data_IF_259211889249
#
_entry.id   IF_259211889249
#
_cell.length_a   1.000
_cell.length_b   1.000
_cell.length_c   1.000
_cell.angle_alpha   90.00
_cell.angle_beta   90.00
_cell.angle_gamma   90.00
#
_symmetry.space_group_name_H-M   'P 1'
#
loop_
_entity.id
_entity.type
_entity.pdbx_description
1 polymer ?
#
# COMPACT_ATOMS: atom_id res chain seq x y z
N UNK A 1 42.16 7.96 2.08
CA UNK A 1 42.62 8.88 2.50
C UNK A 1 41.97 9.92 1.04
N UNK A 2 42.35 9.35 -0.11
CA UNK A 2 42.37 10.33 -1.44
C UNK A 2 41.53 10.69 -1.81
N UNK A 3 40.25 10.48 -1.65
CA UNK A 3 38.13 10.85 -1.76
C UNK A 3 37.96 11.56 -0.99
N UNK A 4 38.67 12.00 0.22
CA UNK A 4 37.65 12.88 0.62
C UNK A 4 38.25 14.47 1.11
N UNK A 5 39.86 14.80 0.65
CA UNK A 5 40.53 15.44 0.13
C UNK A 5 40.03 16.41 -0.76
N UNK A 6 39.67 15.76 -2.05
CA UNK A 6 38.90 16.38 -2.75
C UNK A 6 37.70 16.91 -2.34
N UNK A 7 36.74 16.56 -1.65
CA UNK A 7 35.60 17.08 -1.44
C UNK A 7 35.57 18.44 0.04
N UNK A 8 36.83 18.97 0.21
CA UNK A 8 37.10 19.33 1.16
C UNK A 8 36.86 18.79 2.74
N UNK A 9 36.57 17.36 2.99
CA UNK A 9 35.58 17.02 4.02
C UNK A 9 36.42 16.34 4.83
N UNK A 10 35.97 16.43 6.23
CA UNK A 10 37.13 15.82 7.57
C UNK A 10 36.41 15.20 8.14
N UNK A 11 37.08 14.14 8.61
CA UNK A 11 36.22 13.00 9.18
C UNK A 11 36.32 13.66 10.97
N UNK A 12 35.37 13.59 11.64
CA UNK A 12 35.32 14.34 12.79
C UNK A 12 35.57 13.68 14.57
N UNK A 13 34.90 12.30 13.65
CA UNK A 13 34.81 11.40 15.38
C UNK A 13 36.17 10.79 15.49
N UNK A 14 36.81 10.09 16.56
CA UNK A 14 38.18 9.98 16.91
C UNK A 14 38.02 8.08 17.59
N UNK A 15 36.97 7.85 18.03
CA UNK A 15 36.16 6.91 18.78
C UNK A 15 35.96 6.10 18.35
N UNK A 16 35.83 4.57 18.97
CA UNK A 16 35.64 3.20 18.09
C UNK A 16 34.47 3.09 18.58
N UNK A 17 33.33 3.21 17.26
CA UNK A 17 31.73 2.98 17.31
C UNK A 17 30.87 1.60 17.15
N UNK A 18 32.35 0.41 17.04
CA UNK A 18 31.91 -0.82 17.34
C UNK A 18 32.86 -1.71 18.16
N UNK A 19 32.35 -1.77 19.28
CA UNK A 19 33.34 -2.83 20.56
C UNK A 19 32.35 -3.59 20.51
N UNK A 20 33.32 -4.24 20.49
CA UNK A 20 33.12 -6.02 20.85
C UNK A 20 34.16 -6.77 21.99
N UNK A 21 34.10 -8.06 22.49
CA UNK A 21 34.76 -8.37 23.42
C UNK A 21 36.13 -8.25 22.74
N UNK A 22 36.25 -9.09 21.85
CA UNK A 22 37.36 -9.38 21.23
C UNK A 22 38.45 -7.83 20.02
N UNK A 23 37.08 -7.46 19.71
CA UNK A 23 37.82 -6.10 18.44
C UNK A 23 37.24 -4.71 18.45
N UNK A 24 37.76 -3.61 18.49
CA UNK A 24 37.00 -2.34 18.46
C UNK A 24 37.43 -1.68 17.13
N UNK A 25 36.10 -0.87 16.17
CA UNK A 25 36.43 -0.83 15.04
C UNK A 25 36.11 0.44 15.15
N UNK A 26 35.87 1.30 13.69
CA UNK A 26 35.48 2.36 13.56
C UNK A 26 34.54 2.57 12.91
N UNK A 27 33.18 2.00 12.54
CA UNK A 27 32.70 1.81 11.32
C UNK A 27 31.47 3.14 11.13
N UNK A 28 31.47 3.96 12.02
CA UNK A 28 30.63 5.15 11.76
C UNK A 28 30.79 6.23 11.77
N UNK A 29 31.15 6.76 10.58
CA UNK A 29 32.12 8.24 10.46
C UNK A 29 30.75 9.20 10.63
N UNK A 30 31.16 10.74 10.88
CA UNK A 30 30.86 11.95 10.95
C UNK A 30 32.25 12.27 9.90
N UNK A 31 31.60 12.64 9.10
CA UNK A 31 32.23 12.87 7.62
C UNK A 31 31.27 14.89 7.08
N UNK A 32 32.07 15.71 7.72
CA UNK A 32 31.82 16.89 7.20
C UNK A 32 32.70 17.82 6.69
N UNK A 33 32.28 19.43 5.69
CA UNK A 33 33.12 20.10 4.94
C UNK A 33 32.97 21.17 5.82
N UNK A 34 32.14 21.25 7.15
CA UNK A 34 32.26 22.49 8.35
C UNK A 34 32.29 21.86 9.29
N UNK A 35 33.95 21.47 9.62
CA UNK A 35 34.16 21.13 10.73
C UNK A 35 33.63 22.18 12.02
N UNK A 36 33.81 23.82 11.82
CA UNK A 36 33.64 24.76 12.55
C UNK A 36 32.15 24.71 13.26
N UNK A 37 31.40 24.26 12.92
CA UNK A 37 29.89 24.24 13.06
C UNK A 37 30.05 23.02 13.40
N UNK A 38 30.32 22.14 13.76
CA UNK A 38 30.17 20.34 14.42
C UNK A 38 31.28 20.89 15.81
N UNK A 39 30.41 20.25 17.39
CA UNK A 39 30.90 20.39 18.53
C UNK A 39 30.22 19.03 18.90
N UNK A 40 30.95 18.80 20.66
CA UNK A 40 30.70 17.76 21.33
C UNK A 40 30.28 16.61 20.84
N UNK A 41 31.29 15.97 19.91
CA UNK A 41 31.53 14.28 19.19
C UNK A 41 31.52 13.88 20.51
N UNK A 42 30.15 12.62 21.09
CA UNK A 42 29.94 11.91 21.74
C UNK A 42 30.15 10.33 21.19
N UNK A 43 30.97 9.48 22.00
CA UNK A 43 30.53 8.25 21.93
C UNK A 43 29.53 7.28 22.44
N UNK A 44 28.59 7.27 22.57
CA UNK A 44 27.99 6.70 23.65
C UNK A 44 27.26 5.28 23.52
N UNK A 45 27.56 3.96 24.26
CA UNK A 45 27.17 3.00 24.03
C UNK A 45 25.70 2.85 24.72
N UNK A 46 24.75 2.02 23.72
CA UNK A 46 23.37 2.22 23.75
C UNK A 46 22.72 0.91 24.63
N UNK A 47 23.78 -0.40 24.90
CA UNK A 47 23.88 -1.42 25.35
C UNK A 47 22.66 -2.20 24.61
N UNK A 48 22.08 -1.86 23.67
CA UNK A 48 20.82 -2.55 22.58
C UNK A 48 21.64 -3.18 21.24
N UNK A 49 22.73 -2.36 20.91
CA UNK A 49 23.60 -3.04 19.85
C UNK A 49 25.26 -2.91 20.12
N UNK A 50 25.95 -3.82 19.09
CA UNK A 50 27.35 -3.60 19.43
C UNK A 50 27.84 -2.50 18.61
N UNK A 51 27.13 -1.54 18.03
CA UNK A 51 27.64 -0.32 18.04
C UNK A 51 27.33 0.53 18.86
N UNK A 52 28.42 1.82 19.18
CA UNK A 52 27.68 2.78 19.73
C UNK A 52 27.27 3.93 18.98
N UNK A 53 26.16 4.57 20.03
CA UNK A 53 25.72 6.13 19.00
C UNK A 53 26.80 6.62 19.61
N UNK A 54 27.09 7.36 18.26
CA UNK A 54 27.99 8.48 17.81
C UNK A 54 26.83 9.87 17.92
N UNK A 55 27.11 10.84 18.53
CA UNK A 55 26.24 12.00 18.14
C UNK A 55 27.06 13.16 19.19
N UNK A 56 26.51 14.37 18.50
CA UNK A 56 27.80 15.49 17.79
C UNK A 56 26.35 16.64 17.82
N UNK A 57 27.10 18.12 18.66
CA UNK A 57 26.43 18.48 18.63
C UNK A 57 26.56 19.58 17.21
N UNK A 58 25.36 20.48 16.67
CA UNK A 58 25.84 21.30 15.34
C UNK A 58 24.90 22.73 15.67
N UNK A 59 25.78 23.65 15.52
CA UNK A 59 25.50 24.92 15.63
C UNK A 59 24.52 25.37 14.47
N UNK A 60 23.36 25.57 14.42
CA UNK A 60 22.89 26.22 13.19
C UNK A 60 21.32 26.51 13.87
N UNK A 61 21.02 27.27 13.44
CA UNK A 61 19.68 27.81 14.23
C UNK A 61 18.80 27.37 13.36
N UNK A 62 17.59 25.91 13.70
CA UNK A 62 16.90 25.37 13.29
C UNK A 62 15.72 26.07 12.62
N UNK A 63 15.33 26.00 11.53
CA UNK A 63 13.97 26.97 10.88
C UNK A 63 12.80 25.95 11.69
N UNK A 64 12.06 26.49 12.76
CA UNK A 64 11.03 26.60 13.56
C UNK A 64 9.98 25.63 12.38
N UNK A 65 9.62 24.95 12.36
CA UNK A 65 8.44 23.72 11.76
C UNK A 65 7.38 24.36 12.18
N UNK A 66 6.20 25.74 11.97
CA UNK A 66 4.95 26.25 12.56
C UNK A 66 4.03 24.64 12.80
N UNK A 67 3.73 24.51 13.93
CA UNK A 67 2.68 23.18 14.27
C UNK A 67 1.51 23.07 12.79
N UNK A 68 1.39 21.73 12.22
CA UNK A 68 0.61 21.40 11.88
C UNK A 68 -0.93 22.01 12.21
N UNK A 69 -2.12 22.71 12.26
CA UNK A 69 -3.16 22.79 12.31
C UNK A 69 -4.13 22.32 11.11
N UNK A 70 -4.96 21.58 11.15
CA UNK A 70 -5.78 21.01 10.74
C UNK A 70 -7.04 20.73 11.17
N UNK A 71 -8.43 21.42 9.99
CA UNK A 71 -9.55 21.49 10.24
C UNK A 71 -10.43 20.19 9.98
N UNK A 72 -11.27 19.76 11.07
CA UNK A 72 -11.89 19.32 11.17
C UNK A 72 -13.49 19.22 11.63
N UNK A 73 -14.27 18.65 11.20
CA UNK A 73 -15.96 18.73 11.64
C UNK A 73 -16.03 17.90 12.87
N UNK A 74 -16.95 18.75 13.81
CA UNK A 74 -16.63 17.75 15.04
C UNK A 74 -17.65 17.24 15.21
N UNK A 75 -18.01 15.62 14.55
CA UNK A 75 -18.76 14.73 14.47
C UNK A 75 -19.28 14.55 16.21
N UNK A 76 -18.92 14.67 17.31
CA UNK A 76 -18.87 13.89 18.28
C UNK A 76 -20.18 14.25 19.30
N UNK A 77 -20.82 15.44 19.33
CA UNK A 77 -22.05 15.76 19.26
C UNK A 77 -23.00 16.27 18.45
N UNK A 78 -23.27 15.40 17.17
CA UNK A 78 -23.41 15.32 16.25
C UNK A 78 -25.13 14.48 16.53
N UNK A 79 -26.49 14.83 16.64
CA UNK A 79 -27.78 14.04 16.50
C UNK A 79 -28.10 13.57 15.45
N UNK A 80 -27.96 12.16 15.35
CA UNK A 80 -28.39 11.69 14.16
C UNK A 80 -29.16 11.68 13.68
N UNK A 81 -30.35 11.42 14.03
CA UNK A 81 -31.85 11.61 13.83
C UNK A 81 -32.23 13.43 13.44
N UNK A 82 -31.61 14.34 14.61
CA UNK A 82 -32.12 15.36 13.74
C UNK A 82 -31.06 15.91 12.39
N UNK A 83 -30.17 15.30 11.99
CA UNK A 83 -29.47 15.68 10.74
C UNK A 83 -30.05 14.78 9.92
N UNK A 84 -30.70 13.55 10.00
CA UNK A 84 -31.36 12.75 9.00
C UNK A 84 -32.53 13.71 8.48
N UNK A 85 -33.36 14.27 9.63
CA UNK A 85 -34.40 15.08 9.62
C UNK A 85 -34.20 16.07 8.73
N UNK A 86 -33.42 16.74 9.25
CA UNK A 86 -33.00 18.17 8.03
C UNK A 86 -32.23 18.11 6.71
N UNK A 87 -31.62 17.22 6.26
CA UNK A 87 -31.51 16.36 4.95
C UNK A 87 -33.02 16.11 4.17
N UNK A 88 -33.80 15.72 5.25
CA UNK A 88 -35.00 15.15 4.65
C UNK A 88 -36.00 16.41 4.00
N UNK A 89 -36.14 17.51 4.79
CA UNK A 89 -36.38 18.65 4.63
C UNK A 89 -35.82 19.67 4.03
N UNK A 90 -34.74 19.01 3.57
CA UNK A 90 -33.99 20.17 2.84
C UNK A 90 -34.40 20.41 1.33
N UNK A 91 -34.57 21.75 0.80
CA UNK A 91 -35.15 22.08 -0.36
C UNK A 91 -34.49 21.60 -1.83
N UNK A 92 -34.12 20.52 -1.66
CA UNK A 92 -33.40 19.41 -3.17
C UNK A 92 -34.13 19.94 -4.02
N UNK A 93 -35.35 20.09 -4.64
CA UNK A 93 -35.68 20.24 -5.80
C UNK A 93 -35.22 21.88 -6.55
N UNK A 94 -34.42 22.53 -5.27
CA UNK A 94 -34.08 23.50 -6.03
C UNK A 94 -32.88 23.65 -7.08
N UNK A 95 -32.65 22.45 -7.04
CA UNK A 95 -31.37 22.09 -7.86
C UNK A 95 -32.43 21.69 -9.23
N UNK A 96 -33.38 21.48 -9.26
CA UNK A 96 -34.08 21.05 -11.00
C UNK A 96 -34.24 22.41 -11.46
N UNK A 97 -33.95 23.37 -10.72
CA UNK A 97 -34.42 25.13 -11.67
C UNK A 97 -33.48 25.28 -12.14
N UNK A 98 -32.01 24.27 -12.21
CA UNK A 98 -30.90 24.91 -13.02
C UNK A 98 -31.03 23.69 -14.19
N UNK A 99 -30.54 24.18 -16.09
CA UNK A 99 -30.39 23.40 -16.32
C UNK A 99 -29.02 22.48 -17.08
N UNK A 100 -27.82 23.68 -16.22
CA UNK A 100 -26.76 22.79 -16.21
C UNK A 100 -26.12 22.21 -14.72
N UNK A 101 -25.50 20.84 -15.56
CA UNK A 101 -24.83 19.73 -14.06
C UNK A 101 -24.34 20.43 -13.36
N UNK A 102 -23.41 21.47 -13.77
CA UNK A 102 -22.22 21.55 -12.60
C UNK A 102 -23.22 22.85 -11.76
N UNK A 103 -24.39 23.52 -11.91
CA UNK A 103 -24.99 24.60 -11.27
C UNK A 103 -25.58 23.46 -10.60
N UNK A 104 -26.45 22.85 -10.83
CA UNK A 104 -26.74 21.38 -9.99
C UNK A 104 -25.99 20.93 -9.28
N UNK A 105 -25.12 20.59 -9.26
CA UNK A 105 -24.18 19.93 -8.53
C UNK A 105 -23.67 20.92 -7.05
N UNK A 106 -23.16 22.27 -8.02
CA UNK A 106 -22.84 23.01 -6.76
C UNK A 106 -24.02 23.48 -5.65
N UNK A 107 -25.39 23.85 -6.21
CA UNK A 107 -26.24 24.26 -5.54
C UNK A 107 -26.60 23.43 -4.43
N UNK A 108 -26.67 21.52 -4.46
CA UNK A 108 -26.86 20.71 -4.07
C UNK A 108 -25.55 20.91 -3.02
N UNK A 109 -24.51 20.78 -3.05
CA UNK A 109 -23.33 20.84 -1.98
C UNK A 109 -23.48 21.88 -1.28
N UNK A 110 -24.10 22.94 -1.65
CA UNK A 110 -23.89 24.09 -0.83
C UNK A 110 -25.59 23.81 0.25
N UNK A 111 -26.74 23.53 0.11
CA UNK A 111 -27.27 23.33 0.85
C UNK A 111 -26.89 21.93 1.39
N UNK A 112 -26.14 20.62 1.27
CA UNK A 112 -25.47 19.81 2.04
C UNK A 112 -24.86 20.45 2.36
N UNK A 113 -23.72 21.22 2.45
CA UNK A 113 -22.62 21.86 3.21
C UNK A 113 -23.43 22.50 4.75
N UNK A 114 -24.39 23.79 4.28
CA UNK A 114 -25.24 24.49 5.84
C UNK A 114 -25.52 23.34 6.60
N UNK A 115 -26.25 22.11 6.14
CA UNK A 115 -26.48 21.42 7.14
C UNK A 115 -25.69 20.96 7.91
N UNK A 116 -24.47 20.50 7.12
CA UNK A 116 -23.13 19.76 7.97
C UNK A 116 -22.34 20.79 8.78
N UNK A 117 -22.59 22.61 8.30
CA UNK A 117 -22.14 23.19 9.39
C UNK A 117 -22.93 23.55 10.51
N UNK A 118 -24.46 23.06 10.76
CA UNK A 118 -25.45 23.33 11.73
C UNK A 118 -24.81 21.98 12.67
N UNK A 119 -25.12 21.24 11.92
CA UNK A 119 -25.04 19.54 12.88
C UNK A 119 -23.49 18.98 13.14
N UNK A 120 -22.40 19.30 12.72
CA UNK A 120 -21.57 19.34 12.47
C UNK A 120 -20.10 20.49 12.25
N UNK A 121 -20.14 21.31 13.17
CA UNK A 121 -19.30 22.64 13.01
C UNK A 121 -17.73 22.59 12.92
N UNK A 122 -17.24 23.01 12.07
CA UNK A 122 -15.38 23.04 11.35
C UNK A 122 -14.93 23.34 12.86
N UNK A 123 -13.77 22.72 13.13
CA UNK A 123 -12.70 22.82 14.10
C UNK A 123 -10.97 22.94 14.30
N UNK A 124 -11.02 23.70 14.16
CA UNK A 124 -8.89 23.87 14.35
C UNK A 124 -8.47 22.82 14.93
N UNK A 125 -7.67 22.37 14.89
CA UNK A 125 -7.08 21.25 16.33
C UNK A 125 -5.46 21.00 15.92
N UNK A 126 -5.01 21.50 16.70
CA UNK A 126 -3.55 21.27 16.42
C UNK A 126 -2.80 19.76 16.50
N UNK A 127 -1.92 19.39 15.31
CA UNK A 127 -1.58 18.10 15.03
C UNK A 127 -0.33 17.65 15.85
N UNK A 128 -0.35 17.11 17.36
CA UNK A 128 0.68 16.44 17.99
C UNK A 128 1.58 15.66 17.64
N UNK A 129 2.75 15.76 17.85
CA UNK A 129 3.68 14.10 17.18
C UNK A 129 3.06 13.33 18.15
N UNK A 130 2.50 12.31 17.79
CA UNK A 130 1.90 11.48 18.13
C UNK A 130 3.80 10.62 19.09
N UNK A 131 3.64 10.22 20.35
CA UNK A 131 4.42 9.37 20.21
C UNK A 131 4.03 7.82 19.89
N UNK A 132 4.70 6.91 20.35
CA UNK A 132 3.85 5.36 20.18
C UNK A 132 2.86 5.46 21.23
N UNK A 133 1.84 4.86 20.65
CA UNK A 133 0.63 4.72 21.71
C UNK A 133 0.87 3.80 23.04
N UNK A 134 2.24 3.27 22.99
CA UNK A 134 2.45 1.85 24.13
C UNK A 134 3.54 2.39 24.86
N UNK A 135 4.00 3.75 24.50
CA UNK A 135 5.70 4.43 25.69
C UNK A 135 4.62 5.33 26.73
N UNK A 136 4.43 4.61 28.03
CA UNK A 136 4.09 5.48 29.16
C UNK A 136 5.13 5.96 29.90
N UNK A 137 4.81 6.80 30.24
CA UNK A 137 6.02 7.42 31.63
C UNK A 137 6.76 6.78 32.33
N UNK A 138 5.46 5.81 32.73
CA UNK A 138 6.19 4.75 33.90
C UNK A 138 7.84 3.82 32.58
N UNK A 139 7.28 3.46 31.86
CA UNK A 139 8.21 2.44 30.60
C UNK A 139 9.16 2.79 30.48
N UNK A 140 8.96 4.55 29.87
CA UNK A 140 10.54 5.48 29.81
C UNK A 140 11.25 5.31 31.38
N UNK A 141 10.39 5.51 32.61
CA UNK A 141 11.65 5.25 33.76
C UNK A 141 12.49 4.03 33.74
N UNK A 142 11.85 2.79 33.39
CA UNK A 142 12.44 1.58 34.07
C UNK A 142 13.76 1.53 32.47
N UNK A 143 13.54 1.99 31.30
CA UNK A 143 14.02 1.87 30.56
C UNK A 143 15.35 2.97 30.80
N UNK A 144 15.08 4.22 31.42
CA UNK A 144 15.88 4.91 32.22
C UNK A 144 17.18 4.43 33.19
N UNK A 145 16.52 3.80 34.16
CA UNK A 145 16.89 2.76 34.82
C UNK A 145 17.84 2.16 34.28
N UNK A 146 17.16 1.10 33.46
CA UNK A 146 18.25 -0.07 32.53
C UNK A 146 19.60 1.02 32.20
N UNK A 147 19.85 2.12 31.66
CA UNK A 147 20.38 2.45 31.17
C UNK A 147 21.39 3.09 31.80
N UNK A 148 21.04 3.62 33.00
CA UNK A 148 22.25 4.15 34.69
C UNK A 148 22.55 2.32 34.60
N UNK A 149 21.76 1.59 35.13
CA UNK A 149 22.47 0.14 35.35
C UNK A 149 24.09 -0.44 34.18
N UNK A 150 23.78 0.03 32.93
CA UNK A 150 24.40 -0.05 32.33
C UNK A 150 25.88 0.54 32.16
N UNK A 151 25.27 2.01 32.51
CA UNK A 151 26.56 2.76 32.89
C UNK A 151 27.26 2.74 33.88
N UNK A 152 27.12 1.93 34.81
CA UNK A 152 27.66 1.40 36.04
C UNK A 152 28.32 0.32 35.69
N UNK A 153 27.85 -0.83 35.20
CA UNK A 153 28.33 -1.83 34.61
C UNK A 153 29.86 -1.64 33.89
N UNK A 154 29.96 -0.64 33.09
CA UNK A 154 30.83 -0.53 32.08
C UNK A 154 31.88 0.47 33.07
N UNK A 155 31.41 0.95 33.68
CA UNK A 155 32.74 1.72 34.73
C UNK A 155 33.42 0.43 35.29
N UNK A 156 32.71 -0.71 35.63
CA UNK A 156 33.27 -1.55 36.88
C UNK A 156 33.14 -3.48 35.46
N UNK A 157 33.67 -2.64 34.70
CA UNK A 157 34.23 -4.16 33.90
C UNK A 157 33.57 -5.53 34.28
N UNK A 158 34.76 -5.60 35.40
CA UNK A 158 35.29 -7.05 36.08
C UNK A 158 33.93 -7.24 36.95
N UNK A 159 33.38 -6.53 37.72
CA UNK A 159 31.95 -6.66 38.40
C UNK A 159 30.66 -7.46 37.85
N UNK A 160 30.91 -8.84 37.67
CA UNK A 160 29.85 -9.76 37.25
C UNK A 160 28.12 -9.26 37.70
N UNK A 161 28.43 -8.58 39.43
CA UNK A 161 27.25 -8.51 39.95
C UNK A 161 26.33 -7.45 38.99
N UNK A 162 26.82 -6.52 38.68
CA UNK A 162 26.35 -5.23 37.85
C UNK A 162 26.18 -5.55 36.52
N UNK A 163 26.60 -6.56 36.18
CA UNK A 163 26.20 -7.31 34.32
C UNK A 163 24.90 -7.92 34.61
N UNK A 164 25.27 -8.78 35.97
CA UNK A 164 23.89 -9.32 36.53
C UNK A 164 22.32 -8.67 36.59
N UNK A 165 22.75 -7.28 37.50
CA UNK A 165 21.39 -6.41 37.10
C UNK A 165 21.16 -5.64 36.26
N UNK A 166 22.38 -5.21 35.26
CA UNK A 166 21.82 -4.68 33.99
C UNK A 166 20.91 -5.32 33.07
N UNK A 167 21.43 -7.19 33.18
CA UNK A 167 20.86 -7.77 32.28
C UNK A 167 18.93 -8.05 32.97
N UNK A 168 18.88 -8.15 34.38
CA UNK A 168 17.87 -8.46 34.70
C UNK A 168 16.96 -6.91 34.34
N UNK A 169 17.56 -5.92 34.54
CA UNK A 169 16.54 -4.86 33.57
C UNK A 169 16.40 -4.59 32.57
N UNK A 170 17.42 -5.26 31.47
CA UNK A 170 17.10 -5.49 30.22
C UNK A 170 16.27 -6.12 30.12
N UNK A 171 15.88 -7.17 30.51
CA UNK A 171 14.63 -8.02 30.27
C UNK A 171 13.56 -8.16 30.61
N UNK A 172 13.60 -7.41 31.73
CA UNK A 172 12.47 -7.00 32.29
C UNK A 172 11.78 -5.49 31.59
N UNK A 173 12.66 -4.73 31.13
CA UNK A 173 12.29 -3.79 30.13
C UNK A 173 11.79 -4.28 28.63
N UNK A 174 12.55 -5.23 28.40
CA UNK A 174 12.14 -5.58 27.37
C UNK A 174 10.74 -6.09 27.09
N UNK A 175 10.42 -7.35 27.88
CA UNK A 175 9.12 -8.21 28.44
C UNK A 175 7.94 -7.01 28.50
N UNK A 176 8.10 -6.04 29.14
CA UNK A 176 7.04 -4.63 29.48
C UNK A 176 6.88 -4.24 28.14
N UNK A 177 7.82 -3.74 27.53
CA UNK A 177 7.83 -3.07 25.80
C UNK A 177 6.73 -3.88 25.16
N UNK A 178 7.40 -5.17 24.93
CA UNK A 178 6.50 -6.53 24.03
C UNK A 178 5.41 -6.46 25.03
N UNK A 179 4.91 -6.42 26.56
CA UNK A 179 3.36 -6.42 26.84
C UNK A 179 2.79 -5.00 26.44
N UNK A 180 3.14 -4.00 26.57
CA UNK A 180 2.55 -2.97 26.02
C UNK A 180 2.44 -3.04 25.15
N UNK A 181 3.27 -2.78 24.13
CA UNK A 181 2.81 -3.33 23.09
C UNK A 181 1.77 -3.97 22.01
N UNK A 182 1.61 -5.49 22.81
CA UNK A 182 0.73 -6.35 22.81
C UNK A 182 -0.83 -5.92 23.69
N UNK A 183 -0.17 -5.29 24.49
CA UNK A 183 -2.07 -4.57 25.16
C UNK A 183 -2.53 -3.51 24.03
N UNK A 184 -1.96 -2.35 23.75
CA UNK A 184 -2.41 -1.59 22.75
C UNK A 184 -2.86 -2.73 21.36
N UNK A 185 -2.12 -3.49 20.71
CA UNK A 185 -3.40 -3.89 19.59
C UNK A 185 -4.02 -4.52 19.95
N UNK A 186 -4.27 -5.57 20.99
CA UNK A 186 -5.23 -5.85 21.45
C UNK A 186 -6.36 -5.05 21.92
N UNK A 187 -6.28 -4.06 22.57
CA UNK A 187 -7.15 -3.26 22.74
C UNK A 187 -7.81 -2.25 21.40
N UNK A 188 -6.94 -2.05 20.47
CA UNK A 188 -7.05 -1.70 19.05
C UNK A 188 -7.93 -2.82 18.14
N UNK A 189 -7.84 -3.92 18.14
CA UNK A 189 -8.51 -5.10 17.43
C UNK A 189 -9.72 -5.14 18.60
N UNK A 190 -9.88 -5.42 19.74
CA UNK A 190 -11.33 -5.31 20.23
C UNK A 190 -12.26 -4.09 20.09
N UNK A 191 -12.05 -2.94 19.93
CA UNK A 191 -12.99 -2.17 19.93
C UNK A 191 -13.36 -1.49 18.43
N UNK A 192 -13.25 -2.31 17.48
CA UNK A 192 -13.85 -2.01 16.46
C UNK A 192 -14.66 -3.39 15.84
N UNK A 193 -15.88 -3.20 14.85
CA UNK A 193 -16.22 -4.17 14.12
C UNK A 193 -15.29 -3.95 13.20
N UNK A 194 -14.27 -5.26 12.93
CA UNK A 194 -12.99 -4.83 11.87
C UNK A 194 -13.22 -5.50 10.85
N UNK A 195 -13.46 -4.68 9.36
CA UNK A 195 -13.31 -5.67 8.04
C UNK A 195 -11.70 -5.76 7.42
N UNK A 196 -11.73 -6.84 6.85
CA UNK A 196 -10.27 -7.25 6.20
C UNK A 196 -9.75 -6.41 5.93
N UNK A 197 -9.47 -4.84 5.59
CA UNK A 197 -9.17 -3.69 5.23
C UNK A 197 -7.89 -3.17 6.74
N UNK A 198 -9.33 -2.89 7.78
CA UNK A 198 -8.94 -2.41 8.94
C UNK A 198 -7.89 -3.57 9.93
N UNK A 199 -8.03 -4.59 9.83
CA UNK A 199 -7.17 -5.85 10.24
C UNK A 199 -5.70 -5.95 9.08
N UNK A 200 -5.71 -5.87 8.34
CA UNK A 200 -4.39 -5.40 7.51
C UNK A 200 -3.86 -4.35 7.78
N UNK A 201 -4.18 -3.50 8.26
CA UNK A 201 -3.64 -1.80 8.91
C UNK A 201 -3.25 -2.28 10.14
N UNK A 202 -3.49 -3.19 10.30
CA UNK A 202 -3.13 -3.18 12.61
C UNK A 202 -2.10 -4.21 11.52
N UNK A 203 -2.25 -5.13 11.01
CA UNK A 203 -0.88 -5.97 10.88
C UNK A 203 0.29 -5.40 9.93
N UNK A 204 0.12 -3.96 9.17
CA UNK A 204 1.12 -3.72 8.77
C UNK A 204 1.73 -2.83 9.80
N UNK A 205 0.87 -1.78 10.86
CA UNK A 205 1.46 -1.47 12.08
C UNK A 205 2.21 -2.22 13.26
N UNK A 206 1.84 -3.28 13.33
CA UNK A 206 2.67 -4.46 14.42
C UNK A 206 3.74 -5.03 13.67
N UNK A 207 3.56 -4.90 12.16
CA UNK A 207 4.99 -5.66 11.43
C UNK A 207 6.13 -4.53 10.93
N UNK A 208 5.94 -3.08 11.64
CA UNK A 208 6.88 -2.12 11.44
C UNK A 208 7.21 -1.74 10.03
N UNK A 209 6.05 -2.35 8.86
CA UNK A 209 6.62 -2.21 7.48
C UNK A 209 6.12 -1.12 7.03
N UNK A 210 4.84 -0.11 7.83
CA UNK A 210 5.01 1.07 7.98
C UNK A 210 5.89 1.79 8.03
N UNK A 211 6.58 1.69 7.41
CA UNK A 211 7.64 2.96 6.86
C UNK A 211 7.05 4.60 7.82
N UNK A 212 7.49 5.05 8.57
CA UNK A 212 6.99 6.61 8.59
C UNK A 212 6.89 7.35 7.23
N UNK A 213 6.67 6.55 6.49
CA UNK A 213 6.54 7.53 5.00
C UNK A 213 5.33 8.18 4.67
N UNK A 214 4.45 8.61 5.92
CA UNK A 214 3.62 9.96 5.23
C UNK A 214 3.46 10.03 7.09
N UNK A 215 3.80 11.21 7.36
CA UNK A 215 3.09 12.27 8.14
C UNK A 215 1.74 12.29 7.71
N UNK A 216 0.99 11.37 8.37
CA UNK A 216 -0.51 11.74 8.19
C UNK A 216 -1.03 11.70 7.00
N UNK A 217 -1.55 10.87 6.17
CA UNK A 217 -2.43 10.79 5.46
C UNK A 217 -3.56 11.38 6.57
N UNK A 218 -4.40 12.87 6.35
CA UNK A 218 -5.04 12.96 7.12
C UNK A 218 -5.92 12.26 7.00
N UNK A 219 -6.90 11.89 8.27
CA UNK A 219 -8.11 11.30 8.63
C UNK A 219 -8.96 11.63 7.41
N UNK A 220 -9.43 10.59 6.75
CA UNK A 220 -9.96 10.88 5.65
C UNK A 220 -11.68 10.80 6.22
N UNK A 221 -11.51 11.81 7.29
CA UNK A 221 -13.19 12.51 7.38
C UNK A 221 -13.30 13.25 6.69
N UNK A 222 -14.00 13.04 5.57
CA UNK A 222 -14.21 13.96 4.26
C UNK A 222 -15.00 14.69 4.44
N UNK A 223 -14.25 15.49 5.38
CA UNK A 223 -14.92 17.09 5.02
C UNK A 223 -13.72 17.74 5.98
N UNK A 224 -12.67 18.16 4.70
CA UNK A 224 -11.33 19.36 4.63
C UNK A 224 -11.73 19.60 3.21
N UNK A 225 -12.69 20.86 3.06
CA UNK A 225 -12.19 21.85 2.09
C UNK A 225 -11.11 21.92 1.25
N UNK A 226 -10.73 21.38 0.57
CA UNK A 226 -9.46 21.58 -0.34
C UNK A 226 -9.93 22.76 -1.54
N UNK A 227 -9.16 23.31 -1.98
CA UNK A 227 -9.56 24.26 -2.99
C UNK A 227 -9.87 23.59 -3.91
N UNK A 228 -11.30 23.61 -4.78
CA UNK A 228 -11.93 23.14 -5.89
C UNK A 228 -10.85 23.37 -6.83
N UNK A 229 -10.19 22.35 -7.71
CA UNK A 229 -9.70 22.27 -9.26
C UNK A 229 -10.79 21.65 -9.63
N UNK A 230 -11.14 22.40 -10.98
CA UNK A 230 -12.53 22.03 -11.84
C UNK A 230 -11.40 20.16 -12.80
N UNK A 231 -12.53 19.38 -12.67
CA UNK A 231 -11.81 18.10 -13.43
C UNK A 231 -12.78 17.85 -15.23
N UNK A 232 -12.14 18.56 -15.85
CA UNK A 232 -12.75 19.06 -16.95
C UNK A 232 -13.01 17.39 -17.73
N UNK A 233 -11.87 16.26 -17.35
CA UNK A 233 -12.00 15.14 -18.02
C UNK A 233 -11.73 13.81 -16.31
N UNK A 234 -12.82 13.01 -16.63
CA UNK A 234 -12.71 11.74 -16.01
C UNK A 234 -13.47 11.80 -14.49
N UNK A 235 -13.14 10.80 -13.73
CA UNK A 235 -13.89 10.60 -12.50
C UNK A 235 -12.54 11.31 -11.67
N UNK A 236 -12.80 11.59 -9.71
CA UNK A 236 -11.88 12.01 -9.25
C UNK A 236 -11.61 10.31 -8.39
N UNK A 237 -10.38 9.73 -8.25
CA UNK A 237 -9.79 8.91 -7.91
C UNK A 237 -10.11 8.55 -6.30
N UNK A 238 -10.85 7.88 -6.04
CA UNK A 238 -11.51 7.06 -4.80
C UNK A 238 -12.64 7.93 -4.45
N UNK A 239 -13.27 8.39 -5.66
CA UNK A 239 -15.06 8.96 -5.48
C UNK A 239 -15.60 7.59 -5.02
N UNK A 240 -17.17 7.87 -4.66
CA UNK A 240 -17.85 6.35 -4.18
C UNK A 240 -18.41 6.51 -5.59
N UNK A 241 -18.71 7.35 -6.38
CA UNK A 241 -19.51 6.96 -7.53
C UNK A 241 -18.45 6.67 -8.68
N UNK A 242 -17.42 6.93 -9.00
CA UNK A 242 -16.32 6.58 -10.09
C UNK A 242 -16.34 5.37 -10.67
N UNK A 243 -16.42 4.06 -9.90
CA UNK A 243 -16.18 2.81 -10.76
C UNK A 243 -17.83 2.81 -10.91
N UNK A 244 -18.67 3.19 -10.42
CA UNK A 244 -19.94 3.04 -11.72
C UNK A 244 -20.37 3.56 -12.36
N UNK A 245 -20.01 4.61 -12.81
CA UNK A 245 -19.67 6.03 -13.95
C UNK A 245 -18.74 5.26 -14.62
N UNK A 246 -18.01 4.91 -14.49
CA UNK A 246 -16.74 4.25 -15.81
C UNK A 246 -17.31 2.85 -16.27
N UNK A 247 -17.91 2.19 -14.92
CA UNK A 247 -18.60 0.56 -15.91
C UNK A 247 -19.68 1.00 -16.46
N UNK A 248 -20.50 2.36 -16.47
CA UNK A 248 -21.70 2.39 -17.33
C UNK A 248 -20.88 2.99 -18.68
N UNK A 249 -19.71 3.85 -18.75
CA UNK A 249 -19.12 4.38 -19.55
C UNK A 249 -18.66 3.25 -20.29
N UNK A 250 -18.18 2.18 -19.78
CA UNK A 250 -17.60 1.44 -20.93
C UNK A 250 -18.60 0.21 -21.13
N UNK A 251 -19.87 0.08 -21.05
CA UNK A 251 -21.15 -1.16 -21.00
C UNK A 251 -21.13 -1.78 -22.33
N UNK A 252 -21.18 -0.61 -23.66
CA UNK A 252 -21.07 -0.86 -24.89
C UNK A 252 -19.46 -1.52 -25.67
N UNK A 253 -18.47 -1.37 -24.94
CA UNK A 253 -17.13 -1.92 -25.47
C UNK A 253 -17.19 -3.40 -26.03
N UNK A 254 -17.49 -4.17 -24.97
CA UNK A 254 -17.32 -5.48 -25.85
C UNK A 254 -18.28 -5.76 -26.78
N UNK A 255 -19.04 -5.04 -26.82
CA UNK A 255 -20.45 -5.16 -28.15
C UNK A 255 -19.37 -5.04 -29.92
N UNK A 256 -18.52 -3.99 -29.78
CA UNK A 256 -17.59 -3.80 -30.56
C UNK A 256 -16.65 -4.67 -31.03
N UNK A 257 -16.42 -5.94 -30.38
CA UNK A 257 -15.71 -6.80 -30.58
C UNK A 257 -16.28 -8.20 -30.60
N UNK A 258 -17.53 -8.58 -30.74
CA UNK A 258 -18.09 -9.49 -30.37
C UNK A 258 -18.85 -10.14 -31.98
N UNK A 259 -17.83 -10.92 -32.50
CA UNK A 259 -17.55 -12.08 -33.67
C UNK A 259 -17.44 -13.30 -33.42
N UNK A 260 -17.77 -13.91 -34.81
CA UNK A 260 -17.58 -15.25 -34.56
C UNK A 260 -15.97 -16.20 -34.40
N UNK A 261 -15.57 -16.52 -32.42
CA UNK A 261 -14.41 -16.88 -32.08
C UNK A 261 -13.89 -16.12 -31.37
N UNK A 262 -14.04 -14.41 -31.41
CA UNK A 262 -13.59 -13.66 -30.69
C UNK A 262 -14.53 -12.98 -29.63
N UNK A 263 -13.90 -13.00 -28.36
CA UNK A 263 -14.41 -12.62 -26.83
C UNK A 263 -13.82 -11.13 -26.33
N UNK A 264 -14.31 -10.83 -26.08
CA UNK A 264 -13.84 -9.59 -25.35
C UNK A 264 -14.71 -9.08 -23.83
N UNK A 265 -13.70 -9.79 -22.74
CA UNK A 265 -13.77 -9.60 -21.61
C UNK A 265 -13.31 -8.62 -20.83
N UNK A 266 -14.07 -7.59 -19.74
CA UNK A 266 -13.51 -6.86 -19.47
C UNK A 266 -13.50 -6.84 -17.72
N UNK A 267 -12.57 -6.35 -16.69
CA UNK A 267 -12.87 -6.13 -15.54
C UNK A 267 -12.14 -4.49 -14.96
N UNK A 268 -13.14 -4.02 -15.03
CA UNK A 268 -12.72 -2.16 -14.56
C UNK A 268 -11.91 -1.92 -15.98
N UNK A 269 -10.71 -1.41 -15.81
CA UNK A 269 -9.69 -1.22 -16.66
C UNK A 269 -8.68 -2.07 -17.57
N UNK A 270 -8.89 -3.17 -16.72
CA UNK A 270 -7.83 -4.48 -17.55
C UNK A 270 -9.08 -5.23 -18.53
N UNK A 271 -8.40 -4.84 -20.11
CA UNK A 271 -9.26 -5.61 -21.24
C UNK A 271 -8.60 -6.69 -21.57
N UNK A 272 -9.86 -7.79 -21.50
CA UNK A 272 -8.91 -9.31 -22.21
C UNK A 272 -9.54 -9.52 -23.97
N UNK A 273 -8.91 -9.32 -25.24
CA UNK A 273 -9.46 -10.07 -26.12
C UNK A 273 -9.11 -11.01 -26.53
N UNK A 274 -10.07 -12.37 -26.86
CA UNK A 274 -9.51 -13.66 -27.05
C UNK A 274 -10.07 -14.03 -28.55
N UNK A 275 -9.34 -14.44 -29.61
CA UNK A 275 -9.43 -14.92 -30.69
C UNK A 275 -9.01 -16.33 -31.24
N UNK A 276 -10.22 -17.52 -31.42
CA UNK A 276 -10.10 -18.69 -31.48
C UNK A 276 -9.84 -19.16 -33.07
N UNK A 277 -9.65 -20.04 -33.72
CA UNK A 277 -9.21 -20.37 -34.65
C UNK A 277 -8.28 -21.37 -34.93
N UNK A 278 -8.60 -22.15 -36.43
CA UNK A 278 -7.87 -23.88 -36.60
C UNK A 278 -6.44 -23.29 -36.68
N UNK A 279 -6.02 -21.93 -37.49
CA UNK A 279 -4.44 -21.87 -37.74
C UNK A 279 -3.97 -20.92 -36.65
N UNK A 280 -3.03 -20.39 -36.75
CA UNK A 280 -2.44 -19.45 -35.87
C UNK A 280 -2.21 -17.68 -37.31
N UNK A 281 -2.22 -18.04 -38.04
CA UNK A 281 -2.51 -16.82 -39.56
C UNK A 281 -3.56 -16.47 -39.09
N UNK A 282 -4.60 -17.21 -39.71
CA UNK A 282 -6.42 -16.84 -39.20
C UNK A 282 -6.37 -16.07 -37.69
N UNK A 283 -6.29 -16.83 -36.64
CA UNK A 283 -5.94 -16.12 -35.33
C UNK A 283 -5.35 -14.82 -34.97
N UNK A 284 -4.58 -14.08 -35.91
CA UNK A 284 -3.76 -13.04 -35.76
C UNK A 284 -4.67 -12.29 -36.47
N UNK A 285 -4.87 -12.60 -37.40
CA UNK A 285 -5.68 -11.47 -38.52
C UNK A 285 -6.91 -11.23 -38.14
N UNK A 286 -7.78 -12.15 -37.42
CA UNK A 286 -8.63 -11.97 -36.50
C UNK A 286 -8.66 -11.19 -35.61
N UNK A 287 -7.31 -11.28 -34.95
CA UNK A 287 -6.98 -10.63 -33.53
C UNK A 287 -6.85 -8.69 -33.97
N UNK A 288 -6.32 -8.78 -35.03
CA UNK A 288 -5.70 -7.43 -35.44
C UNK A 288 -6.85 -6.61 -36.01
N UNK A 289 -7.64 -7.28 -36.85
CA UNK A 289 -8.91 -6.64 -37.44
C UNK A 289 -10.19 -6.35 -35.87
N UNK A 290 -10.04 -6.79 -35.07
CA UNK A 290 -10.80 -6.50 -34.45
C UNK A 290 -10.16 -5.71 -32.91
N UNK A 291 -9.24 -5.65 -32.85
CA UNK A 291 -8.08 -4.58 -32.06
C UNK A 291 -8.09 -3.01 -32.75
N UNK A 292 -8.11 -3.18 -34.14
CA UNK A 292 -8.40 -2.30 -34.75
C UNK A 292 -10.28 -1.58 -34.71
N UNK A 293 -11.04 -2.17 -34.33
CA UNK A 293 -12.76 -2.16 -34.08
C UNK A 293 -12.42 -1.08 -32.42
N UNK A 294 -11.70 -2.05 -31.68
CA UNK A 294 -11.51 -1.49 -30.15
C UNK A 294 -10.82 -0.27 -30.07
N UNK A 295 -10.02 0.28 -30.87
CA UNK A 295 -8.89 0.90 -31.67
C UNK A 295 -9.91 2.30 -31.60
N UNK A 296 -10.90 2.22 -32.75
CA UNK A 296 -11.81 3.14 -33.36
C UNK A 296 -12.68 3.29 -32.09
N UNK A 297 -13.44 2.76 -31.24
CA UNK A 297 -13.89 2.93 -30.27
C UNK A 297 -13.60 3.47 -28.97
N UNK A 298 -12.53 3.63 -28.63
CA UNK A 298 -11.88 3.94 -27.76
C UNK A 298 -11.38 5.46 -28.31
N UNK A 299 -11.21 5.60 -29.37
CA UNK A 299 -10.22 6.98 -30.10
C UNK A 299 -12.07 7.95 -30.26
N UNK A 300 -13.12 7.17 -30.86
CA UNK A 300 -14.39 8.25 -30.64
C UNK A 300 -14.79 8.31 -29.18
N UNK A 301 -14.83 7.20 -28.10
CA UNK A 301 -15.04 7.94 -26.84
C UNK A 301 -14.36 8.69 -25.97
N UNK A 302 -13.18 9.38 -26.71
CA UNK A 302 -11.85 9.77 -26.38
C UNK A 302 -10.97 9.18 -25.30
N UNK A 303 -10.92 7.64 -25.41
CA UNK A 303 -10.09 6.92 -24.83
C UNK A 303 -8.42 6.99 -25.31
N UNK A 304 -7.62 6.32 -24.12
CA UNK A 304 -6.08 5.91 -25.22
C UNK A 304 -5.97 4.83 -24.91
N UNK A 305 -5.85 4.42 -25.86
CA UNK A 305 -5.00 2.50 -25.12
C UNK A 305 -3.57 2.97 -24.99
N UNK A 306 -2.72 1.80 -24.95
CA UNK A 306 -1.93 2.09 -24.24
C UNK A 306 -1.05 0.54 -24.86
N UNK A 307 -0.19 0.74 -26.17
CA UNK A 307 0.36 -0.57 -26.92
C UNK A 307 1.63 -1.23 -25.93
N UNK A 308 2.24 -0.65 -25.10
CA UNK A 308 3.30 -0.55 -24.07
C UNK A 308 2.84 -1.13 -23.31
N UNK A 309 1.60 -1.56 -22.17
CA UNK A 309 1.11 -2.14 -21.15
C UNK A 309 0.36 -3.67 -21.74
N UNK A 310 0.40 -3.43 -23.21
CA UNK A 310 -0.57 -4.62 -24.22
C UNK A 310 0.55 -6.05 -23.74
N UNK A 311 0.02 -6.87 -23.79
CA UNK A 311 0.72 -8.09 -24.18
C UNK A 311 -0.09 -9.07 -25.09
N UNK A 312 0.37 -9.82 -25.96
CA UNK A 312 -0.17 -10.80 -26.65
C UNK A 312 0.42 -12.36 -26.59
N UNK A 313 -0.29 -13.21 -26.21
CA UNK A 313 0.07 -14.65 -26.17
C UNK A 313 -0.54 -15.79 -26.95
N UNK A 314 0.60 -16.54 -27.10
CA UNK A 314 -0.50 -17.76 -27.97
C UNK A 314 -0.71 -18.70 -27.02
N UNK A 315 -1.69 -19.26 -27.32
CA UNK A 315 -2.22 -20.45 -26.40
C UNK A 315 -2.82 -22.07 -27.72
N UNK A 316 -1.20 -23.05 -27.75
CA UNK A 316 -1.92 -23.81 -28.60
C UNK A 316 -1.25 -25.58 -28.12
N UNK A 317 -1.80 -26.70 -28.28
CA UNK A 317 -1.37 -27.89 -28.15
C UNK A 317 -0.01 -28.02 -29.07
N UNK A 318 0.78 -28.51 -28.40
CA UNK A 318 2.16 -28.57 -29.01
C UNK A 318 3.02 -27.39 -29.33
N UNK A 319 4.10 -27.37 -30.24
CA UNK A 319 5.14 -26.42 -30.47
C UNK A 319 4.53 -26.44 -31.59
N UNK A 320 4.88 -24.20 -31.36
CA UNK A 320 4.68 -23.48 -32.93
C UNK A 320 6.05 -23.40 -33.18
N UNK A 321 6.34 -23.76 -34.70
CA UNK A 321 7.29 -23.60 -35.39
C UNK A 321 7.35 -22.39 -36.61
N UNK A 322 8.38 -21.27 -36.59
CA UNK A 322 8.33 -20.43 -37.05
C UNK A 322 8.21 -18.68 -36.38
N UNK A 323 8.24 -17.43 -37.14
CA UNK A 323 8.02 -16.50 -36.46
C UNK A 323 6.41 -16.08 -36.81
N UNK A 324 6.04 -15.77 -35.32
CA UNK A 324 4.60 -15.07 -35.19
C UNK A 324 5.02 -13.98 -36.33
N UNK A 325 3.30 -13.75 -36.36
CA UNK A 325 2.84 -12.85 -37.29
C UNK A 325 2.79 -11.21 -36.28
N UNK A 326 3.25 -9.88 -36.77
CA UNK A 326 3.00 -9.62 -35.82
C UNK A 326 1.98 -8.80 -35.39
N UNK A 327 1.38 -8.72 -34.20
CA UNK A 327 0.00 -8.07 -33.35
C UNK A 327 0.39 -6.54 -33.71
N UNK A 328 -0.79 -5.61 -33.86
CA UNK A 328 -0.77 -4.39 -33.93
C UNK A 328 -1.91 -3.77 -33.06
N UNK A 329 -1.64 -2.41 -32.56
CA UNK A 329 -2.23 -2.02 -31.20
C UNK A 329 -2.23 -0.33 -31.96
N UNK A 330 -3.23 0.78 -32.56
CA UNK A 330 -2.43 1.71 -32.75
C UNK A 330 -1.49 1.95 -33.65
N UNK A 331 -1.60 1.00 -34.40
CA UNK A 331 0.40 0.88 -35.57
C UNK A 331 1.53 0.55 -34.66
N UNK A 332 1.26 0.27 -33.69
CA UNK A 332 2.21 -0.32 -32.52
C UNK A 332 2.19 -1.49 -32.16
N UNK A 333 3.63 -2.26 -32.19
CA UNK A 333 3.37 -3.50 -32.40
C UNK A 333 3.33 -4.26 -30.88
N UNK A 334 2.57 -5.09 -30.60
CA UNK A 334 2.33 -5.58 -29.10
C UNK A 334 3.09 -6.55 -28.91
N UNK A 335 3.86 -6.59 -27.76
CA UNK A 335 4.87 -7.82 -27.24
C UNK A 335 4.01 -9.14 -27.78
N UNK A 336 4.76 -9.66 -27.89
CA UNK A 336 4.56 -11.87 -27.67
C UNK A 336 5.21 -11.98 -26.52
N UNK A 337 4.44 -12.49 -25.65
CA UNK A 337 4.95 -13.07 -24.20
C UNK A 337 4.81 -14.93 -23.94
N UNK A 338 5.47 -15.49 -23.01
CA UNK A 338 5.45 -17.12 -22.52
C UNK A 338 4.19 -16.80 -21.12
N UNK A 339 4.39 -15.77 -21.13
CA UNK A 339 3.80 -15.88 -19.11
C UNK A 339 3.31 -14.30 -18.90
N UNK A 340 1.88 -13.91 -18.32
CA UNK A 340 0.98 -12.93 -18.29
C UNK A 340 0.76 -13.04 -17.01
N UNK A 341 0.24 -11.96 -16.18
CA UNK A 341 -0.54 -11.87 -15.06
C UNK A 341 -1.94 -11.28 -15.63
N UNK A 342 -2.90 -12.09 -15.15
CA UNK A 342 -4.10 -11.50 -15.24
C UNK A 342 -4.64 -11.88 -13.97
N UNK A 343 -5.55 -10.52 -13.67
CA UNK A 343 -6.49 -10.37 -12.69
C UNK A 343 -5.78 -10.94 -11.01
N UNK A 344 -4.15 -10.92 -10.64
CA UNK A 344 -3.78 -11.55 -9.78
C UNK A 344 -3.44 -13.12 -9.98
N UNK A 345 -3.89 -13.87 -11.40
CA UNK A 345 -3.27 -15.27 -11.20
C UNK A 345 -1.98 -15.04 -13.02
N UNK A 346 -1.05 -16.11 -12.38
CA UNK A 346 -0.14 -16.26 -13.53
C UNK A 346 -0.60 -16.95 -14.60
N UNK A 347 -0.83 -16.63 -15.43
CA UNK A 347 -0.91 -17.93 -16.89
C UNK A 347 0.60 -17.96 -17.70
N UNK A 348 0.55 -19.18 -18.24
CA UNK A 348 1.52 -19.52 -18.80
C UNK A 348 0.93 -20.48 -20.29
N UNK A 349 1.69 -20.24 -21.55
CA UNK A 349 1.54 -20.43 -22.82
C UNK A 349 1.25 -22.05 -23.41
N UNK A 350 1.24 -22.86 -22.22
CA UNK A 350 1.15 -24.20 -22.07
C UNK A 350 0.29 -24.31 -21.11
N UNK A 351 -0.43 -23.38 -20.46
CA UNK A 351 -1.58 -23.30 -19.51
C UNK A 351 -0.84 -24.31 -18.04
N UNK A 352 0.49 -24.21 -17.61
CA UNK A 352 0.76 -25.04 -16.40
C UNK A 352 0.22 -24.29 -14.98
N UNK A 353 -0.01 -24.52 -14.58
CA UNK A 353 -0.14 -23.69 -13.30
C UNK A 353 1.34 -24.14 -11.96
N UNK A 354 2.33 -24.06 -12.85
CA UNK A 354 4.04 -24.67 -11.41
C UNK A 354 4.10 -22.73 -11.52
N UNK A 355 4.04 -22.05 -12.00
CA UNK A 355 4.52 -20.78 -11.81
C UNK A 355 3.41 -19.86 -10.81
N UNK A 356 2.48 -20.13 -11.14
CA UNK A 356 1.37 -19.07 -10.39
C UNK A 356 1.63 -19.67 -8.79
N UNK A 357 1.60 -21.38 -8.59
CA UNK A 357 1.53 -22.46 -7.26
C UNK A 357 2.82 -21.67 -6.87
N UNK A 358 3.97 -21.74 -7.51
CA UNK A 358 5.02 -20.70 -6.89
C UNK A 358 5.02 -19.49 -6.32
N UNK A 359 4.54 -18.68 -6.91
CA UNK A 359 4.52 -17.71 -6.44
C UNK A 359 3.46 -17.68 -5.58
N UNK A 360 2.45 -18.19 -5.51
CA UNK A 360 1.50 -18.31 -4.36
C UNK A 360 1.93 -18.72 -3.10
N UNK A 361 2.71 -19.56 -3.20
CA UNK A 361 3.53 -20.64 -2.10
C UNK A 361 4.08 -19.36 -1.40
N UNK A 362 5.29 -18.61 -2.41
CA UNK A 362 6.27 -17.43 -1.78
C UNK A 362 5.45 -16.61 -1.07
N UNK A 363 4.31 -16.18 -1.79
CA UNK A 363 3.48 -14.87 -1.01
C UNK A 363 2.96 -15.55 0.39
N UNK A 364 2.50 -16.90 0.62
CA UNK A 364 2.27 -17.21 1.54
C UNK A 364 2.89 -17.66 2.70
N UNK A 365 4.37 -17.66 2.31
CA UNK A 365 5.43 -18.16 3.00
C UNK A 365 5.76 -16.96 3.50
N UNK A 366 6.26 -15.97 2.72
CA UNK A 366 6.39 -14.22 3.15
C UNK A 366 5.29 -13.76 4.08
N UNK A 367 4.15 -14.11 4.13
CA UNK A 367 2.65 -13.81 5.47
C UNK A 367 3.08 -14.62 6.28
N UNK A 368 3.72 -15.44 6.12
CA UNK A 368 3.60 -16.29 7.57
C UNK A 368 4.90 -16.08 8.62
N UNK A 369 5.79 -15.55 8.07
CA UNK A 369 7.05 -15.27 8.03
C UNK A 369 6.86 -13.88 8.99
N UNK A 370 6.30 -13.15 8.55
CA UNK A 370 5.50 -12.19 9.11
C UNK A 370 4.84 -12.11 10.98
N UNK A 371 4.02 -12.91 10.29
CA UNK A 371 2.81 -13.13 11.42
C UNK A 371 3.99 -13.68 12.45
N UNK A 372 5.08 -14.99 12.50
CA UNK A 372 6.18 -15.48 13.24
C UNK A 372 6.70 -14.20 14.23
N UNK A 373 7.17 -12.95 13.29
CA UNK A 373 7.68 -12.09 13.36
C UNK A 373 6.90 -11.18 15.00
N UNK A 374 5.68 -11.42 14.66
CA UNK A 374 4.95 -10.58 15.79
C UNK A 374 4.34 -11.57 17.19
N UNK A 375 5.12 -12.82 17.09
CA UNK A 375 4.86 -13.75 18.40
C UNK A 375 4.98 -12.84 20.17
N UNK A 376 4.84 -11.06 19.89
CA UNK A 376 4.95 -10.34 21.07
C UNK A 376 3.16 -9.89 21.34
N UNK A 377 2.06 -10.79 19.95
CA UNK A 377 1.10 -10.40 20.28
C UNK A 377 0.30 -11.71 20.86
N UNK A 378 -1.08 -11.37 20.90
CA UNK A 378 -1.71 -12.40 22.05
C UNK A 378 -2.21 -13.49 20.50
N UNK A 379 -1.65 -14.69 21.12
CA UNK A 379 -2.59 -16.12 20.17
C UNK A 379 -3.77 -16.04 19.33
N UNK A 380 -4.84 -15.09 19.98
CA UNK A 380 -6.14 -15.64 19.48
C UNK A 380 -6.05 -14.58 18.28
N UNK A 381 -4.87 -13.28 18.67
CA UNK A 381 -4.68 -12.35 17.39
C UNK A 381 -3.86 -12.83 16.05
N UNK A 382 -3.18 -14.05 16.24
CA UNK A 382 -2.11 -14.25 15.51
C UNK A 382 -2.78 -15.28 14.59
N UNK A 383 -4.03 -16.26 15.35
CA UNK A 383 -4.93 -17.13 14.71
C UNK A 383 -6.08 -15.94 14.19
N UNK A 384 -6.57 -14.55 14.32
CA UNK A 384 -7.64 -14.06 13.54
C UNK A 384 -6.45 -13.55 12.63
N UNK A 385 -5.40 -12.72 12.51
CA UNK A 385 -4.14 -12.99 11.14
C UNK A 385 -3.67 -14.08 9.85
N UNK A 386 -4.17 -14.97 10.77
CA UNK A 386 -4.27 -16.28 10.17
C UNK A 386 -5.47 -16.70 9.05
N UNK A 387 -6.52 -16.46 9.92
CA UNK A 387 -7.73 -16.73 9.28
C UNK A 387 -8.37 -15.66 8.47
N UNK A 388 -8.54 -14.83 8.71
CA UNK A 388 -8.57 -13.15 8.85
C UNK A 388 -8.60 -12.72 6.96
N UNK A 389 -6.74 -12.91 7.22
CA UNK A 389 -6.07 -12.16 6.54
C UNK A 389 -5.15 -12.65 5.79
N UNK A 390 -4.36 -13.83 6.19
CA UNK A 390 -3.68 -14.73 5.13
C UNK A 390 -4.19 -15.47 4.66
N UNK A 391 -4.81 -16.63 5.22
CA UNK A 391 -6.20 -17.82 4.27
C UNK A 391 -6.75 -17.28 3.24
N UNK A 392 -7.37 -16.15 3.57
CA UNK A 392 -7.83 -15.66 2.56
C UNK A 392 -7.50 -14.96 1.55
N UNK A 393 -6.63 -14.23 1.43
CA UNK A 393 -5.12 -13.91 0.49
C UNK A 393 -4.36 -14.81 -0.27
N UNK A 394 -4.90 -16.05 0.07
CA UNK A 394 -4.06 -17.08 -0.71
C UNK A 394 -5.25 -18.11 -1.63
N UNK A 395 -6.33 -18.47 -0.34
CA UNK A 395 -7.41 -18.71 -1.40
C UNK A 395 -8.29 -18.51 -2.65
N UNK A 396 -8.07 -16.83 -2.16
CA UNK A 396 -8.96 -16.36 -3.05
C UNK A 396 -7.84 -16.05 -4.47
N UNK A 397 -6.74 -16.45 -4.67
CA UNK A 397 -5.39 -16.52 -5.91
C UNK A 397 -5.18 -18.26 -6.01
N UNK A 398 -5.43 -18.75 -5.20
CA UNK A 398 -5.45 -20.82 -5.26
C UNK A 398 -6.82 -20.82 -5.97
N UNK A 399 -8.12 -20.71 -6.29
CA UNK A 399 -9.27 -20.85 -6.73
C UNK A 399 -9.40 -20.86 -8.19
N UNK A 400 -8.91 -19.66 -8.32
CA UNK A 400 -8.98 -19.49 -9.61
C UNK A 400 -10.16 -19.16 -10.52
N UNK A 401 -11.25 -19.51 -9.99
CA UNK A 401 -12.94 -20.27 -10.86
C UNK A 401 -12.80 -18.91 -12.22
N UNK A 402 -13.20 -17.47 -11.07
CA UNK A 402 -13.22 -16.53 -11.65
C UNK A 402 -12.43 -16.51 -13.38
N UNK A 403 -11.11 -15.98 -13.51
CA UNK A 403 -10.13 -16.80 -14.12
C UNK A 403 -10.04 -17.80 -15.30
N UNK A 404 -10.57 -19.09 -14.62
CA UNK A 404 -10.43 -20.23 -15.09
C UNK A 404 -11.89 -20.07 -15.81
N UNK A 405 -13.10 -19.90 -15.26
CA UNK A 405 -13.80 -19.41 -16.10
C UNK A 405 -14.18 -18.30 -17.60
N UNK A 406 -13.09 -17.46 -17.20
CA UNK A 406 -13.22 -15.99 -17.98
C UNK A 406 -11.84 -17.40 -19.40
N UNK A 407 -10.96 -17.49 -18.66
CA UNK A 407 -10.32 -18.40 -19.84
C UNK A 407 -11.09 -19.03 -20.85
N UNK A 408 -11.61 -20.39 -19.99
CA UNK A 408 -12.09 -21.70 -20.63
C UNK A 408 -13.27 -21.59 -20.79
N UNK A 409 -14.40 -20.76 -20.59
CA UNK A 409 -15.24 -20.99 -21.80
C UNK A 409 -15.23 -20.61 -22.84
N UNK A 410 -14.15 -20.10 -23.43
CA UNK A 410 -14.29 -19.99 -25.00
C UNK A 410 -13.39 -21.06 -25.46
N UNK A 411 -12.61 -22.13 -24.59
CA UNK A 411 -12.12 -23.27 -25.08
C UNK A 411 -13.04 -24.60 -24.87
N UNK A 412 -14.12 -24.64 -24.52
CA UNK A 412 -14.81 -25.47 -24.25
C UNK A 412 -16.05 -25.85 -25.34
N UNK A 413 -15.56 -24.88 -26.40
CA UNK A 413 -16.23 -25.22 -27.66
C UNK A 413 -15.65 -26.09 -29.02
N UNK A 414 -14.35 -26.06 -28.39
CA UNK A 414 -13.50 -26.99 -29.66
C UNK A 414 -13.77 -28.43 -29.08
N UNK A 415 -14.30 -28.83 -27.91
CA UNK A 415 -14.61 -30.24 -28.13
C UNK A 415 -15.86 -30.86 -27.97
N UNK A 416 -16.51 -30.72 -29.02
CA UNK A 416 -17.76 -31.34 -29.83
C UNK A 416 -17.48 -31.20 -31.52
N UNK A 417 -16.34 -31.82 -32.17
CA UNK A 417 -16.28 -32.40 -33.17
C UNK A 417 -16.49 -34.12 -33.13
N UNK A 418 -16.74 -34.94 -34.25
CA UNK A 418 -17.32 -35.79 -34.00
C UNK A 418 -16.22 -37.29 -33.72
N UNK A 419 -17.21 -37.70 -32.73
CA UNK A 419 -16.23 -39.55 -32.50
C UNK A 419 -16.05 -39.84 -33.64
N UNK A 420 -15.07 -40.05 -34.37
CA UNK A 420 -14.57 -41.66 -35.28
C UNK A 420 -13.56 -42.12 -34.52
#
# INVERSE_FOLDING_TARGET
MSALVQFDCSVMNKDFTRVTPTTETMIDLIITNKADLVENIKTADTGISHHNLVSFSMDFKPRKVPPRIVTIRNCKKMEIEKFKLDLQNAPWSTCEMFEDVEDKCSVWTDIFKDICEEHAPKRKFKLRRQTLPWMSGALRQKMNRRYKALQKAKKERNNEGLWKEYRKLRNEVTAELRRAKSTYFAELANCQKINTRKYWKILNQASGKESNMKTIRAIKSGLCDSEREGVDYGVPQGSVLGPLLFALFCDDLPNCARHDGEELEMYADDTTLTSIGETVDQVILKLNETLGLVSEWCYKNGMTVHPAKTEAMLIKRGTFVGPLPPVQLNGSLVKWVKKSKSLGVTLDNKLKWRGHTENVKLAFVRKLNLLKSMGFLPKHMLEDFYWKVIFPSVTSFSFGETVVKHISKPMKGCTQGPHV
#
